data_IF_559670545162
#
_entry.id   IF_559670545162
#
_cell.length_a   1.000
_cell.length_b   1.000
_cell.length_c   1.000
_cell.angle_alpha   90.00
_cell.angle_beta   90.00
_cell.angle_gamma   90.00
#
_symmetry.space_group_name_H-M   'P 1'
#
loop_
_entity.id
_entity.type
_entity.pdbx_description
1 polymer ?
#
# COMPACT_ATOMS: atom_id res chain seq x y z
N UNK A 1 -45.17 -44.90 -44.30
CA UNK A 1 -44.16 -44.51 -43.50
C UNK A 1 -43.70 -43.52 -42.58
N UNK A 2 -44.65 -43.72 -41.68
CA UNK A 2 -44.62 -42.68 -40.00
C UNK A 2 -42.67 -42.26 -39.52
N UNK A 3 -42.76 -40.73 -39.49
CA UNK A 3 -41.90 -40.40 -38.77
C UNK A 3 -42.51 -39.08 -37.79
N UNK A 4 -42.79 -38.68 -36.92
CA UNK A 4 -43.44 -37.45 -36.29
C UNK A 4 -42.73 -37.49 -34.63
N UNK A 5 -42.37 -37.13 -34.19
CA UNK A 5 -41.85 -36.87 -32.60
C UNK A 5 -42.52 -36.87 -31.97
N UNK A 6 -41.84 -37.63 -30.34
CA UNK A 6 -42.40 -36.95 -29.23
C UNK A 6 -41.04 -36.82 -28.38
N UNK A 7 -41.39 -35.58 -27.52
CA UNK A 7 -40.10 -35.32 -26.48
C UNK A 7 -40.50 -36.51 -24.91
N UNK A 8 -39.67 -37.12 -24.81
CA UNK A 8 -39.38 -37.67 -23.28
C UNK A 8 -38.26 -36.40 -22.18
N UNK A 9 -38.81 -35.44 -21.90
CA UNK A 9 -38.27 -34.66 -20.30
C UNK A 9 -37.74 -36.09 -19.61
N UNK A 10 -36.71 -36.27 -19.09
CA UNK A 10 -35.74 -36.85 -17.79
C UNK A 10 -35.82 -36.04 -16.68
N UNK A 11 -36.63 -36.17 -16.05
CA UNK A 11 -36.81 -35.18 -14.91
C UNK A 11 -35.99 -35.80 -13.64
N UNK A 12 -34.65 -35.46 -13.58
CA UNK A 12 -33.46 -35.99 -12.68
C UNK A 12 -33.42 -35.42 -11.66
N UNK A 13 -34.25 -35.85 -10.56
CA UNK A 13 -34.45 -35.63 -9.14
C UNK A 13 -33.19 -35.67 -8.55
N UNK A 14 -32.49 -34.53 -8.21
CA UNK A 14 -31.34 -34.65 -7.84
C UNK A 14 -31.19 -34.31 -6.23
N UNK A 15 -32.18 -34.80 -5.32
CA UNK A 15 -31.89 -34.37 -3.90
C UNK A 15 -31.50 -35.92 -3.34
N UNK A 16 -29.98 -36.59 -2.94
CA UNK A 16 -29.20 -37.52 -2.25
C UNK A 16 -29.48 -36.98 -1.19
N UNK A 17 -29.45 -38.10 -0.07
CA UNK A 17 -29.00 -37.72 1.34
C UNK A 17 -27.43 -38.86 1.76
N UNK A 18 -26.98 -37.89 2.59
CA UNK A 18 -25.90 -39.02 2.68
C UNK A 18 -25.49 -38.93 4.15
N UNK A 19 -25.86 -40.26 4.92
CA UNK A 19 -25.90 -40.85 6.23
C UNK A 19 -24.12 -40.59 6.45
N UNK A 20 -23.88 -39.68 7.82
CA UNK A 20 -22.22 -40.36 8.17
C UNK A 20 -22.31 -40.64 9.74
N UNK A 21 -21.78 -41.64 9.92
CA UNK A 21 -21.49 -42.06 11.46
C UNK A 21 -21.04 -41.50 12.17
N UNK A 22 -20.90 -40.62 13.15
CA UNK A 22 -20.09 -40.03 14.45
C UNK A 22 -20.20 -41.23 14.96
N UNK A 23 -18.58 -41.38 15.55
CA UNK A 23 -17.94 -42.34 16.90
C UNK A 23 -17.93 -40.86 17.70
N UNK A 24 -18.48 -41.44 19.15
CA UNK A 24 -18.40 -40.62 20.15
C UNK A 24 -17.39 -40.26 20.98
N UNK A 25 -16.95 -38.95 20.88
CA UNK A 25 -15.67 -38.67 21.68
C UNK A 25 -16.04 -38.80 22.95
N UNK A 26 -15.36 -39.56 23.93
CA UNK A 26 -14.95 -39.95 25.26
C UNK A 26 -15.38 -38.87 26.28
N UNK A 27 -16.39 -38.74 26.92
CA UNK A 27 -16.36 -38.23 28.72
C UNK A 27 -17.90 -38.70 29.55
N UNK A 28 -17.58 -39.40 30.09
CA UNK A 28 -18.35 -39.62 31.69
C UNK A 28 -20.04 -39.56 31.26
N UNK A 29 -21.09 -40.64 31.55
CA UNK A 29 -21.70 -41.07 32.30
C UNK A 29 -22.45 -42.90 31.90
N UNK A 30 -21.55 -43.60 32.08
CA UNK A 30 -22.24 -45.10 31.78
C UNK A 30 -22.46 -45.38 33.39
N UNK A 31 -23.75 -44.78 33.34
CA UNK A 31 -25.00 -45.61 34.51
C UNK A 31 -26.24 -44.88 34.98
N UNK A 32 -27.09 -45.77 34.61
CA UNK A 32 -28.15 -45.43 34.70
C UNK A 32 -29.02 -44.70 33.03
N UNK A 33 -29.13 -46.16 31.79
CA UNK A 33 -30.32 -46.32 31.44
C UNK A 33 -30.15 -47.27 30.16
N UNK A 34 -30.30 -49.17 31.14
CA UNK A 34 -30.47 -50.28 30.89
C UNK A 34 -32.24 -50.51 30.97
N UNK A 35 -33.03 -49.48 30.07
CA UNK A 35 -34.41 -50.42 30.45
C UNK A 35 -35.52 -49.10 29.61
N UNK A 36 -35.21 -49.54 28.22
CA UNK A 36 -36.31 -48.57 27.21
C UNK A 36 -35.29 -48.66 25.95
N UNK A 37 -35.69 -49.51 24.99
CA UNK A 37 -34.94 -49.88 23.77
C UNK A 37 -35.84 -48.50 23.16
N UNK A 38 -34.90 -47.60 23.03
CA UNK A 38 -35.39 -46.52 22.04
C UNK A 38 -34.22 -45.16 22.04
N UNK A 39 -33.36 -45.71 21.50
CA UNK A 39 -32.07 -45.15 21.11
C UNK A 39 -32.32 -44.13 19.58
N UNK A 40 -33.51 -43.43 19.58
CA UNK A 40 -33.11 -42.50 18.18
C UNK A 40 -32.03 -41.59 17.82
N UNK A 41 -31.04 -41.98 17.09
CA UNK A 41 -29.60 -41.56 17.21
C UNK A 41 -30.41 -40.28 16.08
N UNK A 42 -30.05 -39.46 16.57
CA UNK A 42 -30.42 -37.75 15.85
C UNK A 42 -29.97 -37.25 14.48
N UNK A 43 -30.87 -38.03 13.12
CA UNK A 43 -29.94 -37.81 12.00
C UNK A 43 -30.39 -36.49 12.18
N UNK A 44 -29.10 -35.65 11.85
CA UNK A 44 -28.75 -34.38 11.38
C UNK A 44 -28.92 -34.31 9.82
N UNK A 45 -30.02 -34.08 9.07
CA UNK A 45 -30.09 -34.00 7.67
C UNK A 45 -29.43 -32.19 7.16
N UNK A 46 -28.30 -32.44 6.93
CA UNK A 46 -27.33 -31.19 6.24
C UNK A 46 -28.26 -31.03 4.44
N UNK A 47 -28.71 -30.20 4.35
CA UNK A 47 -29.20 -29.78 3.29
C UNK A 47 -28.29 -29.85 1.88
N UNK A 48 -27.62 -31.05 1.33
CA UNK A 48 -26.65 -31.04 0.72
C UNK A 48 -26.99 -30.88 -0.47
N UNK A 49 -26.67 -30.36 -2.01
CA UNK A 49 -26.41 -29.84 -3.50
C UNK A 49 -25.86 -30.36 -4.16
N UNK A 50 -25.58 -30.99 -5.16
CA UNK A 50 -24.58 -31.89 -6.11
C UNK A 50 -24.10 -30.99 -7.10
N UNK A 51 -25.31 -29.57 -7.37
CA UNK A 51 -25.11 -28.60 -8.18
C UNK A 51 -24.33 -27.62 -7.15
N UNK A 52 -24.39 -27.27 -6.23
CA UNK A 52 -23.93 -26.51 -5.57
C UNK A 52 -22.20 -26.69 -5.03
N UNK A 53 -22.61 -28.24 -4.70
CA UNK A 53 -21.08 -28.65 -4.86
C UNK A 53 -20.39 -28.26 -5.97
N UNK A 54 -20.69 -29.23 -7.44
CA UNK A 54 -20.07 -28.51 -8.84
C UNK A 54 -19.63 -27.09 -8.98
N UNK A 55 -20.62 -26.23 -8.53
CA UNK A 55 -20.36 -24.86 -8.79
C UNK A 55 -19.42 -24.25 -7.48
N UNK A 56 -19.35 -24.96 -6.94
CA UNK A 56 -18.41 -24.19 -5.57
C UNK A 56 -16.54 -24.89 -5.66
N UNK A 57 -16.80 -26.31 -6.47
CA UNK A 57 -15.84 -26.48 -6.98
C UNK A 57 -14.80 -26.47 -8.55
N UNK A 58 -15.89 -25.53 -9.22
CA UNK A 58 -15.50 -25.20 -10.48
C UNK A 58 -14.83 -23.58 -9.89
N UNK A 59 -15.38 -22.77 -9.16
CA UNK A 59 -14.95 -21.56 -8.65
C UNK A 59 -13.81 -21.89 -8.10
N UNK A 60 -13.97 -22.98 -7.29
CA UNK A 60 -12.17 -23.51 -6.94
C UNK A 60 -11.14 -23.75 -7.85
N UNK A 61 -12.02 -24.23 -8.88
CA UNK A 61 -10.71 -24.74 -10.38
C UNK A 61 -10.29 -23.04 -10.87
N UNK A 62 -11.10 -22.08 -11.10
CA UNK A 62 -11.37 -21.26 -11.70
C UNK A 62 -9.95 -20.28 -11.21
N UNK A 63 -10.20 -20.56 -9.62
CA UNK A 63 -9.71 -19.32 -8.85
C UNK A 63 -8.17 -20.03 -8.88
N UNK A 64 -8.09 -21.36 -8.57
CA UNK A 64 -6.44 -21.79 -8.76
C UNK A 64 -5.56 -21.96 -9.90
N UNK A 65 -6.62 -21.74 -11.09
CA UNK A 65 -5.88 -21.49 -13.03
C UNK A 65 -5.37 -20.04 -12.67
N UNK A 66 -6.65 -18.92 -12.15
CA UNK A 66 -6.61 -17.45 -12.15
C UNK A 66 -4.88 -17.64 -11.22
N UNK A 67 -4.80 -18.18 -10.16
CA UNK A 67 -3.59 -17.92 -8.94
C UNK A 67 -2.79 -18.42 -9.87
N UNK A 68 -2.18 -19.72 -10.13
CA UNK A 68 -0.99 -19.94 -11.37
C UNK A 68 -0.85 -19.33 -12.08
N UNK A 69 -1.87 -18.14 -12.71
CA UNK A 69 -1.43 -17.97 -14.18
C UNK A 69 -0.65 -16.61 -13.50
N UNK A 70 -1.09 -15.94 -12.58
CA UNK A 70 -0.60 -14.78 -11.60
C UNK A 70 0.58 -15.15 -11.20
N UNK A 71 0.84 -16.01 -10.51
CA UNK A 71 2.54 -16.48 -10.32
C UNK A 71 3.33 -17.19 -11.32
N UNK A 72 2.82 -17.34 -12.40
CA UNK A 72 3.94 -17.66 -13.50
C UNK A 72 4.39 -16.35 -14.35
N UNK A 73 3.61 -14.51 -13.46
CA UNK A 73 3.98 -13.61 -14.19
C UNK A 73 4.96 -12.95 -13.30
N UNK A 74 5.19 -13.49 -11.97
CA UNK A 74 6.07 -12.68 -10.72
C UNK A 74 6.99 -13.79 -10.93
N UNK A 75 8.08 -13.83 -12.30
CA UNK A 75 9.65 -13.74 -12.57
C UNK A 75 10.37 -12.48 -11.88
N UNK A 76 11.69 -13.52 -10.60
CA UNK A 76 12.12 -12.21 -10.28
C UNK A 76 13.34 -12.57 -10.88
N UNK A 77 14.57 -12.24 -11.16
CA UNK A 77 15.80 -12.73 -11.16
C UNK A 77 16.47 -11.91 -10.34
N UNK A 78 16.44 -10.47 -10.00
CA UNK A 78 17.00 -9.52 -9.04
C UNK A 78 17.87 -10.37 -7.65
N UNK A 79 19.47 -10.83 -7.14
CA UNK A 79 19.75 -10.85 -6.51
C UNK A 79 19.76 -10.12 -5.14
N UNK A 80 19.99 -10.55 -3.80
CA UNK A 80 19.76 -9.84 -2.83
C UNK A 80 21.83 -9.33 -2.57
N UNK A 81 21.95 -8.59 -3.52
CA UNK A 81 22.83 -7.89 -3.58
C UNK A 81 23.05 -6.26 -3.93
N UNK A 82 23.85 -5.57 -2.94
CA UNK A 82 23.69 -3.78 -3.30
C UNK A 82 24.15 -3.41 -4.72
N UNK A 83 24.40 -4.14 -5.22
CA UNK A 83 24.79 -3.91 -6.94
C UNK A 83 23.19 -3.62 -7.73
N UNK A 84 22.46 -4.29 -7.30
CA UNK A 84 21.20 -5.25 -8.03
C UNK A 84 20.23 -4.13 -7.81
N UNK A 85 20.16 -3.35 -6.53
CA UNK A 85 19.68 -2.16 -6.17
C UNK A 85 18.45 -2.10 -7.05
N UNK A 86 18.79 -1.58 -8.62
CA UNK A 86 17.91 -0.52 -9.11
C UNK A 86 17.55 -1.46 -10.36
N UNK A 87 18.03 -2.93 -10.50
CA UNK A 87 17.29 -3.57 -10.80
C UNK A 87 16.11 -4.16 -10.02
N UNK A 88 16.37 -4.95 -9.45
CA UNK A 88 14.80 -5.31 -8.11
C UNK A 88 14.15 -4.11 -7.98
N UNK A 89 14.17 -3.01 -8.14
CA UNK A 89 13.55 -2.24 -8.00
C UNK A 89 12.44 -2.17 -9.30
N UNK A 90 13.03 -2.23 -10.65
CA UNK A 90 12.65 -2.31 -11.95
C UNK A 90 11.98 -3.51 -12.38
N UNK A 91 12.36 -5.00 -11.71
CA UNK A 91 11.58 -5.94 -11.11
C UNK A 91 10.33 -5.68 -10.93
N UNK A 92 10.22 -5.32 -9.32
CA UNK A 92 9.20 -5.05 -8.27
C UNK A 92 8.32 -3.91 -8.98
N UNK A 93 8.29 -3.08 -10.04
CA UNK A 93 7.47 -2.04 -10.82
C UNK A 93 6.79 -2.13 -11.29
N UNK A 94 7.52 -3.91 -12.06
CA UNK A 94 6.43 -4.29 -13.37
C UNK A 94 5.93 -5.04 -12.54
N UNK A 95 6.02 -5.69 -11.50
CA UNK A 95 5.49 -6.91 -11.29
C UNK A 95 4.58 -7.04 -10.13
N UNK A 96 4.73 -5.63 -8.91
CA UNK A 96 3.81 -5.98 -7.72
C UNK A 96 2.99 -4.60 -8.51
N UNK A 97 1.53 -4.60 -8.38
CA UNK A 97 0.54 -3.83 -8.05
C UNK A 97 0.48 -3.64 -7.02
N UNK A 98 -0.19 -2.09 -6.66
CA UNK A 98 -1.17 -1.54 -5.22
C UNK A 98 -1.89 -2.45 -4.59
N UNK A 99 -2.69 -3.70 -5.47
CA UNK A 99 -3.38 -4.38 -4.87
C UNK A 99 -3.15 -5.79 -4.56
N UNK A 100 -1.97 -5.62 -5.11
CA UNK A 100 -1.13 -7.10 -4.40
C UNK A 100 -0.81 -6.78 -2.70
N UNK A 101 -0.57 -5.66 -2.39
CA UNK A 101 0.06 -5.07 -0.68
C UNK A 101 -1.44 -5.74 -0.27
N UNK A 102 -2.44 -5.22 -0.35
CA UNK A 102 -3.72 -5.56 0.12
C UNK A 102 -3.94 -7.17 0.37
N UNK A 103 -3.54 -8.03 -1.03
CA UNK A 103 -3.70 -9.60 -0.79
C UNK A 103 -2.18 -10.17 0.09
N UNK A 104 -1.25 -9.56 0.50
CA UNK A 104 0.00 -10.24 1.29
C UNK A 104 -0.26 -10.42 2.59
N UNK A 105 -0.05 -11.39 3.10
CA UNK A 105 -0.52 -12.11 4.41
C UNK A 105 1.13 -12.28 5.15
N UNK A 106 1.02 -11.36 5.82
CA UNK A 106 2.08 -11.13 7.48
C UNK A 106 2.33 -12.68 7.74
N UNK A 107 3.23 -12.92 8.03
CA UNK A 107 4.11 -14.09 8.58
C UNK A 107 4.18 -14.07 9.68
N UNK A 108 5.02 -13.03 9.78
CA UNK A 108 5.99 -12.81 11.52
C UNK A 108 6.82 -11.83 10.87
N UNK A 109 7.85 -11.35 11.96
CA UNK A 109 8.90 -10.19 12.15
C UNK A 109 9.90 -11.13 12.00
N UNK A 110 10.79 -10.71 11.63
CA UNK A 110 12.13 -11.48 11.56
C UNK A 110 13.34 -10.67 12.36
N UNK A 111 14.34 -10.78 13.23
CA UNK A 111 15.39 -9.85 13.91
C UNK A 111 15.34 -8.83 14.18
N UNK A 112 13.20 -8.45 14.68
CA UNK A 112 12.85 -7.36 15.31
C UNK A 112 13.32 -6.00 14.38
N UNK A 113 13.40 -6.15 12.74
CA UNK A 113 13.75 -4.96 12.05
C UNK A 113 13.06 -5.72 10.32
N UNK A 114 12.49 -6.59 10.30
CA UNK A 114 11.82 -6.86 9.42
C UNK A 114 10.43 -7.98 9.53
N UNK A 115 9.60 -7.31 8.30
CA UNK A 115 8.53 -7.80 8.39
C UNK A 115 8.55 -9.22 7.33
N UNK A 116 8.73 -10.47 7.21
CA UNK A 116 8.02 -11.42 6.52
C UNK A 116 6.95 -11.44 5.75
N UNK A 117 6.76 -11.46 4.60
CA UNK A 117 5.32 -11.28 4.10
C UNK A 117 5.00 -12.39 2.91
N UNK A 118 4.31 -13.02 2.54
CA UNK A 118 3.87 -13.84 1.28
C UNK A 118 2.61 -13.43 0.84
N UNK A 119 3.33 -13.42 -0.77
CA UNK A 119 2.22 -13.00 -1.87
C UNK A 119 2.19 -14.17 -2.82
N UNK A 120 0.88 -14.99 -2.70
CA UNK A 120 0.86 -16.22 -3.46
C UNK A 120 2.06 -17.15 -3.46
N UNK A 121 3.22 -17.57 -4.17
CA UNK A 121 3.85 -18.38 -4.01
C UNK A 121 5.48 -17.90 -3.71
N UNK A 122 5.27 -16.13 -3.53
CA UNK A 122 6.48 -15.69 -3.26
C UNK A 122 6.84 -14.94 -1.63
N UNK A 123 7.96 -15.14 -1.20
CA UNK A 123 8.43 -14.55 0.08
C UNK A 123 8.83 -13.28 -0.15
N UNK A 124 8.58 -12.36 0.36
CA UNK A 124 9.23 -10.85 0.50
C UNK A 124 9.47 -10.17 1.77
N UNK A 125 10.58 -9.68 1.93
CA UNK A 125 11.55 -8.87 3.44
C UNK A 125 11.31 -7.58 3.17
N UNK A 126 10.46 -7.46 3.90
CA UNK A 126 10.00 -5.68 4.32
C UNK A 126 10.65 -4.89 5.18
N UNK A 127 11.84 -3.94 5.41
CA UNK A 127 12.18 -3.28 5.99
C UNK A 127 11.38 -2.30 6.76
N UNK A 128 10.83 -2.72 8.25
CA UNK A 128 9.93 -1.89 9.05
C UNK A 128 10.17 -1.03 9.13
N UNK A 129 11.23 -0.34 9.01
CA UNK A 129 12.00 1.29 9.82
C UNK A 129 11.44 2.16 8.03
N UNK A 130 12.53 1.19 6.98
CA UNK A 130 12.40 1.94 6.00
C UNK A 130 11.07 2.06 5.28
N UNK A 131 10.08 1.45 5.41
CA UNK A 131 8.61 0.99 4.93
C UNK A 131 7.56 2.28 5.86
N UNK A 132 7.97 2.03 7.02
CA UNK A 132 6.75 3.03 7.73
C UNK A 132 8.15 4.59 7.43
N UNK A 133 8.71 4.51 7.44
CA UNK A 133 9.39 5.83 6.97
C UNK A 133 8.96 6.26 5.39
N UNK A 134 8.89 5.59 4.31
CA UNK A 134 8.37 6.13 3.10
C UNK A 134 7.15 6.49 3.12
N UNK A 135 6.46 5.89 3.97
CA UNK A 135 5.19 6.15 4.29
C UNK A 135 4.20 7.89 4.79
N UNK A 136 5.28 7.68 5.88
CA UNK A 136 5.04 9.37 6.90
C UNK A 136 6.05 10.31 5.70
N UNK A 137 6.96 9.74 4.75
CA UNK A 137 7.18 11.06 4.58
C UNK A 137 6.46 11.59 3.12
N UNK A 138 6.22 10.42 2.81
CA UNK A 138 5.21 10.91 1.19
C UNK A 138 3.65 12.06 2.11
N UNK A 139 3.09 11.37 3.35
CA UNK A 139 2.44 11.98 3.83
C UNK A 139 2.23 13.19 4.32
N UNK A 140 3.62 13.46 4.74
CA UNK A 140 4.35 14.67 5.71
C UNK A 140 4.34 15.50 4.41
N UNK A 141 4.73 15.18 2.70
CA UNK A 141 4.96 15.95 1.41
C UNK A 141 3.28 16.60 0.97
N UNK A 142 2.29 15.58 1.13
CA UNK A 142 1.06 15.84 0.90
C UNK A 142 0.20 16.32 1.74
N UNK A 143 0.37 16.22 2.96
CA UNK A 143 -0.67 16.95 3.93
C UNK A 143 0.18 18.02 5.55
N UNK A 144 1.20 18.07 4.85
CA UNK A 144 1.89 18.93 6.48
C UNK A 144 2.19 20.19 6.03
N UNK A 145 1.11 20.98 6.28
CA UNK A 145 1.13 22.75 6.62
C UNK A 145 2.70 22.93 7.06
N UNK A 146 3.21 23.98 6.29
CA UNK A 146 4.52 24.81 7.28
C UNK A 146 4.23 25.73 8.22
N UNK A 147 4.45 26.07 9.20
CA UNK A 147 4.39 27.12 10.27
C UNK A 147 5.47 28.44 9.35
N UNK A 148 4.91 29.32 9.52
CA UNK A 148 5.45 30.55 8.90
C UNK A 148 5.29 31.54 9.63
N UNK A 149 6.64 32.67 9.62
CA UNK A 149 6.62 33.91 10.18
C UNK A 149 6.24 34.39 9.31
N UNK A 150 5.48 35.96 9.95
CA UNK A 150 5.38 36.99 9.36
C UNK A 150 6.37 37.97 9.53
N UNK A 151 6.94 38.54 8.40
CA UNK A 151 8.22 39.14 8.28
C UNK A 151 8.08 40.62 8.99
N UNK A 152 9.04 41.38 9.58
CA UNK A 152 8.68 42.67 10.15
C UNK A 152 8.05 43.78 9.26
N UNK A 153 9.40 43.63 8.06
CA UNK A 153 8.96 44.82 6.70
C UNK A 153 8.85 43.74 5.76
N UNK A 154 7.60 43.91 4.67
CA UNK A 154 7.89 43.06 3.61
C UNK A 154 8.76 43.25 2.80
N UNK A 155 9.39 41.92 1.92
CA UNK A 155 10.52 41.80 1.20
C UNK A 155 10.20 42.33 -0.56
N UNK A 156 10.44 42.99 -0.92
CA UNK A 156 10.70 42.95 -2.29
C UNK A 156 11.13 42.24 -3.09
N UNK A 157 10.95 41.18 -3.83
CA UNK A 157 11.10 40.04 -4.86
C UNK A 157 11.26 40.39 -5.99
N UNK A 158 13.10 40.91 -6.52
CA UNK A 158 13.21 41.05 -7.67
C UNK A 158 12.82 40.04 -8.63
N UNK A 159 11.78 39.81 -9.20
CA UNK A 159 11.70 38.73 -10.28
C UNK A 159 11.06 39.24 -11.47
N UNK A 160 11.52 38.55 -12.20
CA UNK A 160 11.35 38.82 -14.09
C UNK A 160 9.81 38.70 -13.74
N UNK A 161 9.04 39.31 -15.20
CA UNK A 161 7.73 39.08 -15.56
C UNK A 161 7.03 37.63 -15.51
N UNK A 162 7.96 37.08 -16.01
CA UNK A 162 7.14 35.50 -16.43
C UNK A 162 7.05 34.75 -15.05
N UNK A 163 8.47 35.39 -14.00
CA UNK A 163 8.69 34.30 -12.74
C UNK A 163 7.10 35.33 -12.00
N UNK A 164 6.76 36.16 -11.78
CA UNK A 164 6.20 37.15 -10.90
C UNK A 164 4.78 36.29 -11.61
N UNK A 165 4.63 35.51 -12.88
CA UNK A 165 3.13 35.69 -13.13
C UNK A 165 2.93 34.25 -12.74
N UNK A 166 3.91 33.24 -12.53
CA UNK A 166 4.25 32.19 -12.31
C UNK A 166 3.83 31.78 -10.73
N UNK A 167 4.27 32.64 -9.85
CA UNK A 167 3.67 32.98 -8.43
C UNK A 167 2.44 33.26 -8.66
N UNK A 168 1.80 34.02 -9.44
CA UNK A 168 0.56 34.61 -8.75
C UNK A 168 -0.77 32.91 -9.18
N UNK A 169 0.05 32.60 -10.12
CA UNK A 169 -0.83 31.20 -10.71
C UNK A 169 -0.68 30.27 -9.97
N UNK A 170 0.78 30.17 -8.98
CA UNK A 170 0.74 28.85 -8.14
C UNK A 170 0.71 29.21 -6.93
N UNK A 171 0.40 30.72 -6.28
CA UNK A 171 0.57 31.09 -4.69
C UNK A 171 -0.34 29.75 -3.77
N UNK A 172 -1.19 28.93 -4.06
CA UNK A 172 -1.62 28.40 -3.29
C UNK A 172 -0.20 26.98 -2.98
N UNK A 173 0.91 26.72 -4.00
CA UNK A 173 2.03 25.84 -3.77
C UNK A 173 2.81 26.62 -2.97
N UNK A 174 3.23 27.83 -2.86
CA UNK A 174 3.92 28.49 -2.64
C UNK A 174 3.78 28.73 -0.55
N UNK A 175 2.14 29.06 -0.64
CA UNK A 175 1.59 29.21 0.56
C UNK A 175 1.43 28.02 1.34
N UNK A 176 1.31 27.07 0.48
CA UNK A 176 1.30 25.18 1.39
C UNK A 176 3.02 24.98 1.97
N UNK A 177 4.26 25.96 1.31
CA UNK A 177 5.59 25.58 1.78
C UNK A 177 6.18 26.61 2.76
N UNK A 178 4.65 27.35 2.94
CA UNK A 178 4.97 28.42 4.00
C UNK A 178 5.44 29.91 3.68
N UNK A 179 5.83 29.74 2.23
CA UNK A 179 5.95 31.24 2.14
C UNK A 179 4.71 32.20 1.61
N UNK A 180 4.75 33.53 2.35
CA UNK A 180 2.98 34.29 2.04
C UNK A 180 3.54 35.26 1.14
N UNK A 181 2.51 36.06 -0.08
CA UNK A 181 2.61 37.36 -0.73
C UNK A 181 1.65 38.01 -0.46
N UNK A 182 2.29 39.35 -0.83
CA UNK A 182 1.17 40.51 -1.03
C UNK A 182 1.67 41.11 -2.66
N UNK A 183 0.54 41.33 -3.30
CA UNK A 183 1.12 41.95 -4.60
C UNK A 183 0.56 43.02 -4.88
N UNK A 184 1.70 44.19 -5.57
CA UNK A 184 1.36 45.78 -5.52
C UNK A 184 1.48 45.53 -6.97
N UNK A 185 0.41 46.19 -7.73
CA UNK A 185 0.39 47.19 -8.85
C UNK A 185 1.52 48.43 -8.67
N UNK A 186 2.44 48.44 -10.20
CA UNK A 186 2.80 49.84 -10.29
C UNK A 186 1.95 50.35 -11.13
N UNK A 187 2.50 51.85 -11.80
CA UNK A 187 1.91 52.67 -12.61
C UNK A 187 1.59 52.09 -14.08
N UNK A 188 2.74 51.22 -14.17
CA UNK A 188 2.49 50.49 -15.56
C UNK A 188 1.67 49.09 -15.82
N UNK A 189 1.07 48.92 -14.45
CA UNK A 189 0.43 47.71 -14.68
C UNK A 189 1.15 46.66 -14.65
N UNK A 190 2.41 46.47 -14.02
CA UNK A 190 3.27 45.32 -13.68
C UNK A 190 2.88 45.05 -12.15
N UNK A 191 2.61 43.38 -11.89
CA UNK A 191 2.06 43.15 -10.21
C UNK A 191 4.29 42.69 -9.52
N UNK A 192 4.14 43.38 -8.63
CA UNK A 192 5.17 43.34 -8.33
C UNK A 192 4.57 42.60 -6.81
N UNK A 193 5.44 41.08 -6.48
CA UNK A 193 5.18 40.57 -5.45
C UNK A 193 5.98 41.17 -3.98
N UNK A 194 5.41 40.67 -3.41
CA UNK A 194 6.08 41.22 -1.66
C UNK A 194 6.13 40.30 -1.21
N UNK A 195 7.10 39.70 -0.85
CA UNK A 195 7.29 38.31 0.03
C UNK A 195 6.77 39.17 2.08
N UNK A 196 5.73 38.28 2.40
CA UNK A 196 5.44 38.70 3.84
C UNK A 196 5.32 38.14 5.12
N UNK A 197 5.16 36.65 4.52
CA UNK A 197 6.21 35.36 5.44
C UNK A 197 7.16 34.78 5.05
N UNK A 198 8.07 33.91 5.36
CA UNK A 198 8.55 32.61 5.06
C UNK A 198 8.33 31.63 6.26
N UNK A 199 8.45 30.39 6.03
CA UNK A 199 8.29 29.52 6.98
C UNK A 199 9.69 29.48 7.62
N UNK A 200 8.92 28.77 9.33
CA UNK A 200 9.70 28.89 10.21
C UNK A 200 9.96 26.97 10.90
N UNK A 201 11.16 27.00 10.66
CA UNK A 201 11.89 25.71 11.05
C UNK A 201 12.97 25.88 11.69
N UNK A 202 12.92 25.72 13.24
CA UNK A 202 14.34 26.46 14.46
C UNK A 202 15.56 26.25 13.77
N UNK A 203 16.11 25.66 13.25
CA UNK A 203 17.50 26.10 12.63
C UNK A 203 17.82 25.89 11.00
N UNK A 204 16.65 26.16 10.14
CA UNK A 204 16.70 26.56 8.85
C UNK A 204 16.36 28.06 8.84
N UNK A 205 16.89 28.55 7.94
CA UNK A 205 16.48 29.76 7.25
C UNK A 205 16.46 29.31 5.61
N UNK A 206 15.14 29.90 5.43
CA UNK A 206 14.79 29.89 3.59
C UNK A 206 14.92 31.38 3.51
N UNK A 207 15.43 31.12 2.07
CA UNK A 207 15.69 32.37 1.14
C UNK A 207 14.86 32.24 -0.20
N UNK A 208 15.26 33.34 -0.67
CA UNK A 208 14.93 33.71 -2.17
C UNK A 208 15.16 32.22 -2.95
N UNK A 209 16.41 31.66 -2.97
CA UNK A 209 17.08 30.59 -3.50
C UNK A 209 15.57 29.47 -3.40
N UNK A 210 14.99 29.21 -2.45
CA UNK A 210 13.98 28.72 -2.38
C UNK A 210 12.96 28.43 -2.86
N UNK A 211 12.39 29.92 -3.18
CA UNK A 211 11.08 30.28 -4.58
C UNK A 211 11.61 30.04 -5.22
N UNK A 212 12.44 30.73 -5.46
CA UNK A 212 13.20 30.50 -6.86
C UNK A 212 13.03 28.96 -7.36
N UNK A 213 13.48 27.94 -6.96
CA UNK A 213 13.57 26.31 -6.66
C UNK A 213 11.88 25.92 -7.17
N UNK A 214 10.96 26.24 -6.27
CA UNK A 214 9.85 25.87 -6.76
C UNK A 214 9.06 26.58 -7.97
N UNK A 215 9.28 28.11 -7.96
CA UNK A 215 9.08 28.56 -9.31
C UNK A 215 9.31 28.01 -10.58
N UNK A 216 11.12 27.45 -10.36
CA UNK A 216 11.22 26.43 -11.77
C UNK A 216 10.70 25.37 -11.73
N UNK A 217 10.30 24.92 -11.20
CA UNK A 217 9.89 23.09 -11.04
C UNK A 217 8.62 23.52 -11.28
N UNK A 218 7.59 24.40 -10.64
CA UNK A 218 6.34 24.54 -10.98
C UNK A 218 5.71 25.11 -12.29
N UNK A 219 6.97 25.98 -13.03
CA UNK A 219 6.66 26.41 -14.28
C UNK A 219 6.79 25.44 -15.40
N UNK A 220 7.72 24.65 -14.67
CA UNK A 220 7.95 22.99 -16.28
C UNK A 220 6.92 22.00 -15.99
N UNK A 221 6.49 21.91 -14.53
CA UNK A 221 5.35 21.04 -14.03
C UNK A 221 4.39 21.80 -13.38
N UNK A 222 3.27 22.39 -14.58
CA UNK A 222 2.12 23.02 -13.59
C UNK A 222 0.84 22.14 -12.88
N UNK A 223 0.55 22.88 -11.44
CA UNK A 223 -0.57 22.09 -10.63
C UNK A 223 0.80 20.91 -9.98
N UNK A 224 1.63 20.39 -9.93
CA UNK A 224 2.55 19.75 -9.47
C UNK A 224 3.02 20.19 -7.86
N UNK A 225 2.09 19.38 -6.57
CA UNK A 225 2.78 20.14 -5.49
C UNK A 225 4.38 19.86 -5.16
N UNK A 226 5.10 20.77 -5.16
CA UNK A 226 6.49 20.67 -4.97
C UNK A 226 6.77 21.01 -3.60
N UNK A 227 8.25 20.79 -3.47
CA UNK A 227 8.61 21.18 -2.22
C UNK A 227 10.17 21.04 -1.85
N UNK A 228 10.29 22.27 -2.18
CA UNK A 228 11.86 22.54 -2.17
C UNK A 228 12.77 21.65 -1.04
N UNK A 229 14.30 21.53 -1.65
CA UNK A 229 15.17 20.21 -1.35
C UNK A 229 15.86 20.58 -0.03
N UNK A 230 15.75 22.04 0.74
CA UNK A 230 15.33 22.04 2.64
C UNK A 230 14.81 21.37 2.79
N UNK A 231 13.60 21.43 2.49
CA UNK A 231 12.24 21.76 3.09
C UNK A 231 11.99 19.94 3.07
N UNK A 232 12.12 19.07 2.03
CA UNK A 232 12.32 17.79 2.11
C UNK A 232 13.31 16.74 2.86
N UNK A 233 14.47 17.94 3.09
CA UNK A 233 15.31 16.90 4.27
C UNK A 233 14.89 16.90 5.15
N UNK A 234 13.96 18.36 5.98
CA UNK A 234 13.37 17.96 7.50
C UNK A 234 12.50 17.10 6.95
N UNK A 235 11.60 17.23 5.97
CA UNK A 235 10.05 16.04 6.21
C UNK A 235 11.09 14.64 6.19
N UNK A 236 12.31 14.52 5.51
CA UNK A 236 12.74 13.32 5.59
C UNK A 236 13.18 12.99 7.14
N UNK A 237 14.23 13.96 7.76
CA UNK A 237 14.61 13.73 9.63
C UNK A 237 13.49 13.63 10.02
N UNK A 238 12.26 14.24 9.76
CA UNK A 238 10.99 14.32 10.98
C UNK A 238 10.32 12.79 10.54
N UNK A 239 10.35 12.52 9.61
CA UNK A 239 9.90 10.87 8.82
C UNK A 239 10.60 9.74 9.63
N UNK A 240 11.94 9.93 9.65
CA UNK A 240 12.98 8.91 10.23
C UNK A 240 12.49 8.85 11.70
N UNK A 241 12.27 9.99 12.05
CA UNK A 241 11.94 10.09 13.99
C UNK A 241 11.00 9.79 14.91
N UNK A 242 9.88 9.88 13.82
CA UNK A 242 8.26 9.29 13.96
C UNK A 242 8.56 7.93 13.78
N UNK A 243 8.95 6.96 12.42
CA UNK A 243 9.16 5.81 12.09
C UNK A 243 8.97 4.68 13.52
N UNK A 244 8.68 3.59 12.84
CA UNK A 244 9.18 2.48 13.93
C UNK A 244 10.80 2.12 13.88
N UNK A 245 10.68 2.15 15.40
CA UNK A 245 12.63 2.09 15.15
C UNK A 245 12.81 0.55 15.04
N UNK A 246 14.44 -0.05 14.29
CA UNK A 246 15.01 -1.10 14.38
C UNK A 246 14.79 -1.35 15.60
N UNK A 247 14.58 -2.87 16.38
CA UNK A 247 14.56 -3.67 17.19
C UNK A 247 13.17 -3.29 18.34
N UNK A 248 12.29 -2.95 17.92
CA UNK A 248 11.07 -2.25 17.88
C UNK A 248 10.31 -3.88 17.86
N UNK A 249 9.66 -4.57 18.79
CA UNK A 249 8.73 -6.09 18.32
C UNK A 249 7.45 -5.59 18.26
N UNK A 250 6.99 -5.77 17.00
CA UNK A 250 5.43 -5.43 16.46
C UNK A 250 4.82 -6.63 16.40
N UNK A 251 3.50 -6.03 16.69
CA UNK A 251 2.13 -7.14 16.82
C UNK A 251 1.68 -7.42 15.71
N UNK A 252 1.19 -8.37 14.73
CA UNK A 252 0.39 -8.49 13.83
C UNK A 252 -0.05 -7.56 12.94
N UNK A 253 -1.43 -6.90 13.59
CA UNK A 253 -2.06 -5.93 12.96
C UNK A 253 -1.12 -4.40 12.52
N UNK A 254 0.20 -4.61 13.11
CA UNK A 254 1.20 -3.68 13.42
C UNK A 254 1.73 -3.59 11.95
N UNK A 255 2.56 -4.91 11.78
CA UNK A 255 3.21 -5.48 10.84
C UNK A 255 1.79 -5.04 9.54
N UNK A 256 1.18 -5.59 9.54
CA UNK A 256 0.00 -5.67 8.70
C UNK A 256 -0.40 -4.42 8.30
N UNK A 257 -0.09 -3.23 8.59
CA UNK A 257 -0.67 -2.20 8.31
C UNK A 257 0.73 -1.52 8.24
N UNK A 258 1.41 -1.51 8.39
CA UNK A 258 2.76 -1.30 7.40
C UNK A 258 3.09 -1.29 6.35
N UNK A 259 2.50 -2.59 5.88
CA UNK A 259 2.48 -3.56 4.45
C UNK A 259 1.44 -2.85 3.47
N UNK A 260 0.14 -2.72 4.26
CA UNK A 260 -0.76 -1.85 3.62
C UNK A 260 -0.37 -0.47 3.12
N UNK A 261 0.48 -0.01 3.99
CA UNK A 261 0.62 1.45 3.73
C UNK A 261 1.24 1.28 2.49
N UNK A 262 2.12 0.29 2.12
CA UNK A 262 3.18 0.69 0.73
C UNK A 262 1.95 0.58 -0.54
N UNK A 263 0.66 -0.21 -0.57
CA UNK A 263 0.23 -0.33 -1.48
C UNK A 263 -1.01 1.18 -1.48
N UNK A 264 -0.75 2.49 -1.03
CA UNK A 264 -1.23 3.72 -1.17
C UNK A 264 0.08 4.26 -1.32
N UNK A 265 1.04 4.20 -1.94
CA UNK A 265 2.11 4.86 -2.68
C UNK A 265 2.55 4.32 -3.98
N UNK A 266 2.82 5.70 -4.34
CA UNK A 266 3.33 5.17 -5.94
C UNK A 266 4.59 4.83 -6.52
N UNK A 267 5.57 5.02 -5.21
CA UNK A 267 6.50 4.11 -5.73
C UNK A 267 7.43 4.17 -4.34
N UNK A 268 7.09 2.63 -3.49
CA UNK A 268 7.52 2.19 -1.95
C UNK A 268 8.86 1.67 -2.18
N UNK A 269 9.83 1.73 -3.03
CA UNK A 269 10.85 1.29 -2.99
C UNK A 269 11.88 1.03 -2.53
N UNK A 270 11.47 2.50 -1.38
CA UNK A 270 12.96 3.23 -1.99
C UNK A 270 12.50 4.16 -0.26
N UNK A 271 13.10 4.33 0.91
CA UNK A 271 12.91 5.06 1.67
C UNK A 271 13.59 6.49 1.50
N UNK A 272 13.20 8.17 1.81
CA UNK A 272 13.73 9.38 1.71
C UNK A 272 15.31 9.47 1.46
N UNK A 273 16.33 8.68 2.08
CA UNK A 273 17.49 8.35 2.27
C UNK A 273 17.99 7.44 1.31
N UNK A 274 17.14 6.45 0.67
CA UNK A 274 18.19 6.14 -0.36
C UNK A 274 17.93 4.05 0.25
N UNK A 275 17.39 3.95 0.90
CA UNK A 275 16.75 2.11 1.60
C UNK A 275 15.94 1.69 0.86
N UNK A 276 16.27 0.60 0.90
CA UNK A 276 15.37 -0.58 0.03
C UNK A 276 13.64 -0.83 1.56
N UNK A 277 12.72 -0.63 0.62
CA UNK A 277 11.56 -1.25 1.81
C UNK A 277 11.23 -2.29 1.72
N UNK A 278 11.08 -2.80 0.56
CA UNK A 278 11.07 -4.15 -0.05
C UNK A 278 11.87 -5.17 -0.73
N UNK A 279 12.27 -6.09 -0.65
CA UNK A 279 12.99 -7.15 -2.04
C UNK A 279 12.08 -8.41 -1.57
N UNK A 280 12.28 -8.59 -3.07
CA UNK A 280 12.03 -10.11 -2.98
C UNK A 280 12.97 -11.80 -2.68
N UNK A 281 12.44 -12.66 -1.77
CA UNK A 281 13.43 -13.64 -1.03
C UNK A 281 13.42 -14.38 -1.61
N UNK A 282 12.28 -15.45 -2.10
CA UNK A 282 11.96 -16.33 -2.68
C UNK A 282 11.17 -16.56 -3.54
N UNK A 283 11.08 -17.52 -4.40
CA UNK A 283 10.11 -18.49 -5.45
C UNK A 283 9.78 -19.67 -4.08
N UNK A 284 8.44 -20.31 -3.78
CA UNK A 284 8.42 -21.29 -2.90
C UNK A 284 7.78 -22.21 -3.93
N UNK A 285 7.39 -22.21 -5.02
CA UNK A 285 7.26 -23.34 -6.30
C UNK A 285 8.69 -23.66 -7.01
N UNK A 286 9.65 -22.85 -6.98
CA UNK A 286 11.25 -23.20 -6.89
C UNK A 286 11.47 -24.69 -6.09
N UNK A 287 11.37 -25.67 -6.63
CA UNK A 287 11.40 -27.04 -5.37
C UNK A 287 13.10 -27.27 -5.62
N UNK A 288 14.20 -26.52 -5.63
CA UNK A 288 15.65 -26.51 -5.95
C UNK A 288 16.40 -25.74 -4.55
N UNK A 289 15.43 -26.13 -3.29
CA UNK A 289 16.12 -26.15 -1.78
C UNK A 289 17.25 -27.38 -2.05
#
# INVERSE_FOLDING_TARGET
TTMDQEEHSVEVRKEGCITIEEMPSSSSTLDNALQSGDFLRPQQKIPFSMSALKERLNRLRVAKAKEEQASKVMEFHAGLSPTENELAEKELDRTLKKSDFAEMSVIGQFNKGFIITRLRDHLFLVDQHASDEKYNFERFQKKARVETQRLIQPQLLDLGAVQASALRDNLKILEANGFGFEFKENEDGYVIPLLVSTPVLHSWQFDRSDIEEILAVVSEFPGVMYRPAKLRRIFASRACRKSVMIGTTLSMPQMQNIVQHLGTLDQPWNCPHGRPTLRHLVDLQNKNL
#
